data_IF_235368228556
#
_entry.id   IF_235368228556
#
_cell.length_a   1.000
_cell.length_b   1.000
_cell.length_c   1.000
_cell.angle_alpha   90.00
_cell.angle_beta   90.00
_cell.angle_gamma   90.00
#
_symmetry.space_group_name_H-M   'P 1'
#
loop_
_entity.id
_entity.type
_entity.pdbx_description
1 polymer ?
#
# COMPACT_ATOMS: atom_id res chain seq x y z
N UNK A 1 12.01 12.87 14.08
CA UNK A 1 12.35 12.58 12.44
C UNK A 1 12.13 11.51 12.05
N UNK A 2 11.26 10.47 11.52
CA UNK A 2 11.19 8.89 11.26
C UNK A 2 12.40 8.78 11.33
N UNK A 3 12.40 7.75 11.34
CA UNK A 3 14.02 6.51 10.66
C UNK A 3 13.51 5.94 9.35
N UNK A 4 13.99 5.79 8.68
CA UNK A 4 14.34 4.30 6.65
C UNK A 4 13.71 3.33 7.89
N UNK A 5 13.66 3.25 9.12
CA UNK A 5 12.94 1.59 9.54
C UNK A 5 11.57 1.96 9.25
N UNK A 6 11.38 3.13 10.30
CA UNK A 6 9.78 3.25 10.42
C UNK A 6 9.23 4.11 8.99
N UNK A 7 9.84 4.09 8.19
CA UNK A 7 9.12 4.82 6.93
C UNK A 7 9.83 3.42 6.03
N UNK A 8 10.30 2.06 6.18
CA UNK A 8 9.67 1.02 5.56
C UNK A 8 8.68 0.36 5.91
N UNK A 9 8.73 -0.12 7.87
CA UNK A 9 7.47 -0.74 8.15
C UNK A 9 6.46 0.18 7.57
N UNK A 10 5.88 1.04 7.46
CA UNK A 10 5.32 1.76 7.16
C UNK A 10 4.64 1.48 5.54
N UNK A 11 5.33 1.44 5.02
CA UNK A 11 5.21 1.12 3.56
C UNK A 11 4.94 -0.60 3.23
N UNK A 12 5.31 -1.38 4.34
CA UNK A 12 4.86 -2.75 4.55
C UNK A 12 3.36 -3.39 5.30
N UNK A 13 3.29 -2.15 6.04
CA UNK A 13 1.61 -1.83 6.83
C UNK A 13 0.79 -1.41 5.64
N UNK A 14 0.96 -0.33 4.60
CA UNK A 14 0.49 -0.05 3.85
C UNK A 14 -0.01 -1.25 2.55
N UNK A 15 0.81 -2.12 2.31
CA UNK A 15 0.89 -3.00 1.69
C UNK A 15 0.26 -4.22 2.38
N UNK A 16 0.16 -4.54 3.56
CA UNK A 16 -0.77 -5.89 3.79
C UNK A 16 -2.22 -5.40 4.08
N UNK A 17 -2.20 -3.76 4.32
CA UNK A 17 -3.85 -3.54 4.10
C UNK A 17 -4.13 -3.43 2.66
N UNK A 18 -3.41 -3.36 1.68
CA UNK A 18 -3.54 -3.33 0.20
C UNK A 18 -4.25 -4.73 0.22
N UNK A 19 -3.14 -5.53 0.63
CA UNK A 19 -3.83 -7.43 0.17
C UNK A 19 -5.07 -7.84 1.01
N UNK A 20 -4.94 -7.61 1.91
CA UNK A 20 -6.00 -7.38 2.96
C UNK A 20 -7.24 -7.47 1.97
N UNK A 21 -7.67 -5.74 1.71
CA UNK A 21 -8.60 -5.22 1.16
C UNK A 21 -9.06 -5.91 -0.74
N UNK A 22 -8.13 -6.51 -0.86
CA UNK A 22 -7.84 -7.06 -2.28
C UNK A 22 -8.63 -8.35 -2.31
N UNK A 23 -8.39 -9.20 -0.78
CA UNK A 23 -9.19 -10.34 -0.50
C UNK A 23 -10.80 -10.14 -0.24
N UNK A 24 -10.67 -8.92 0.51
CA UNK A 24 -12.37 -8.46 0.63
C UNK A 24 -13.16 -8.26 -0.49
N UNK A 25 -12.62 -8.12 -1.42
CA UNK A 25 -13.21 -7.87 -2.76
C UNK A 25 -13.78 -9.31 -3.51
N UNK A 26 -12.95 -10.44 -3.43
CA UNK A 26 -13.16 -11.58 -3.73
C UNK A 26 -14.39 -12.22 -3.18
N UNK A 27 -14.54 -11.60 -1.47
CA UNK A 27 -15.55 -12.58 -0.63
C UNK A 27 -16.58 -11.89 -0.25
N UNK A 28 -16.53 -10.29 -0.36
CA UNK A 28 -17.42 -9.45 -0.29
C UNK A 28 -18.56 -9.24 -1.18
N UNK A 29 -20.28 -8.98 -0.27
CA UNK A 29 -21.23 -9.09 -1.08
C UNK A 29 -21.30 -7.99 -2.07
N UNK A 30 -21.62 -8.06 -3.35
CA UNK A 30 -21.82 -6.95 -4.57
C UNK A 30 -22.01 -5.36 -4.21
N UNK A 31 -22.63 -5.23 -3.20
CA UNK A 31 -23.21 -3.83 -2.73
C UNK A 31 -22.18 -3.39 -2.09
N UNK A 32 -20.96 -3.81 -1.37
CA UNK A 32 -19.75 -3.91 -0.79
C UNK A 32 -18.89 -3.43 -1.65
N UNK A 33 -18.39 -4.07 -2.79
CA UNK A 33 -17.29 -4.56 -3.88
C UNK A 33 -16.87 -3.17 -4.21
N UNK A 34 -17.83 -2.05 -5.03
CA UNK A 34 -16.90 -0.92 -4.96
C UNK A 34 -16.64 0.03 -3.57
N UNK A 35 -17.05 -0.14 -2.58
CA UNK A 35 -16.49 0.50 -1.64
C UNK A 35 -14.77 -0.03 -1.32
N UNK A 36 -14.89 -1.40 -1.40
CA UNK A 36 -13.52 -2.08 -1.53
C UNK A 36 -12.54 -1.60 -2.92
N UNK A 37 -13.03 -1.68 -3.83
CA UNK A 37 -12.29 -1.66 -4.51
C UNK A 37 -11.75 0.16 -4.79
N UNK A 38 -12.64 1.04 -3.96
CA UNK A 38 -12.30 2.57 -3.44
C UNK A 38 -11.10 2.86 -2.78
N UNK A 39 -11.35 1.74 -1.67
CA UNK A 39 -10.63 1.90 -0.75
C UNK A 39 -8.76 0.70 -1.16
N UNK A 40 -9.15 -0.07 -1.99
CA UNK A 40 -8.02 -0.76 -3.12
C UNK A 40 -7.35 0.29 -3.82
N UNK A 41 -8.20 1.09 -4.17
CA UNK A 41 -7.27 2.50 -5.11
C UNK A 41 -6.40 3.02 -3.98
N UNK A 42 -6.86 3.64 -2.67
CA UNK A 42 -6.82 4.72 -1.65
C UNK A 42 -5.60 4.20 -1.08
N UNK A 43 -5.23 2.65 -0.76
CA UNK A 43 -3.75 2.42 -0.27
C UNK A 43 -3.05 2.28 -1.67
N UNK A 44 -3.34 1.77 -3.13
CA UNK A 44 -2.02 1.95 -3.85
C UNK A 44 -1.49 3.30 -4.14
N UNK A 45 -2.78 4.17 -4.25
CA UNK A 45 -1.85 5.96 -4.38
C UNK A 45 -1.43 6.23 -2.59
N UNK A 46 -1.65 5.57 -1.48
CA UNK A 46 -0.53 5.71 -0.59
C UNK A 46 0.89 5.42 -0.56
N UNK A 47 0.68 4.15 -1.08
CA UNK A 47 1.99 3.19 -0.95
C UNK A 47 2.87 4.27 -2.03
N UNK A 48 2.71 4.64 -3.38
CA UNK A 48 2.64 5.44 -4.64
C UNK A 48 3.53 6.33 -4.06
N UNK A 49 2.78 7.53 -3.32
CA UNK A 49 3.47 8.83 -2.24
C UNK A 49 4.35 8.34 -1.42
N UNK A 50 4.10 7.29 -0.59
CA UNK A 50 4.72 6.68 0.78
C UNK A 50 6.65 6.21 0.05
N UNK A 51 6.48 5.68 -0.98
CA UNK A 51 7.69 5.29 -2.41
C UNK A 51 8.64 6.76 -2.34
N UNK A 52 7.86 7.61 -2.78
CA UNK A 52 8.30 8.82 -3.17
C UNK A 52 8.82 9.55 -1.74
N UNK A 53 8.66 9.55 -1.07
CA UNK A 53 8.23 10.35 -0.13
C UNK A 53 10.11 9.51 0.76
N UNK A 54 10.04 8.24 0.66
CA UNK A 54 11.12 7.29 1.19
C UNK A 54 12.39 7.77 -0.15
N UNK A 55 11.93 7.60 -1.44
CA UNK A 55 13.34 7.95 -1.99
C UNK A 55 13.89 9.06 -2.26
N UNK A 56 12.76 10.08 -1.69
CA UNK A 56 12.90 11.93 -1.14
C UNK A 56 13.87 11.79 -0.37
N UNK A 57 14.09 11.23 0.59
CA UNK A 57 14.09 11.23 2.24
C UNK A 57 15.96 10.91 1.92
N UNK A 58 15.64 9.74 2.06
CA UNK A 58 17.00 8.34 2.02
C UNK A 58 17.51 8.26 0.67
N UNK A 59 17.21 8.17 -0.33
CA UNK A 59 17.90 7.89 -1.46
C UNK A 59 17.89 6.39 -1.89
N UNK A 60 16.56 5.79 -1.51
CA UNK A 60 16.42 4.66 -1.58
C UNK A 60 14.82 4.24 -2.68
N UNK A 61 15.77 3.64 -3.63
CA UNK A 61 14.62 2.95 -4.71
C UNK A 61 13.65 1.24 -4.07
N UNK A 62 12.64 1.43 -3.62
CA UNK A 62 11.60 0.09 -3.55
C UNK A 62 11.93 -0.32 -5.02
N UNK A 63 12.14 -2.19 -5.18
CA UNK A 63 12.21 -2.59 -6.04
C UNK A 63 10.40 -3.23 -5.53
N UNK A 64 9.29 -3.53 -6.41
CA UNK A 64 8.44 -4.32 -5.94
C UNK A 64 8.26 -5.68 -7.36
N UNK A 65 9.93 -6.03 -7.46
CA UNK A 65 9.56 -7.38 -8.31
C UNK A 65 9.50 -8.37 -7.23
N UNK A 66 8.53 -9.11 -7.87
CA UNK A 66 8.48 -10.73 -6.96
C UNK A 66 7.23 -10.98 -6.03
N UNK A 67 5.78 -10.52 -5.79
CA UNK A 67 4.86 -10.52 -5.22
C UNK A 67 3.32 -9.90 -5.61
N UNK A 68 3.17 -10.43 -6.87
CA UNK A 68 1.99 -10.49 -7.62
C UNK A 68 2.09 -11.03 -9.07
#
# INVERSE_FOLDING_TARGET
>A
MRTLEEDLVRCCELRVGLLHVSKEICQCDEEEKDFYKDLACMYAKRIKQFDAHIQKKHGIYISYNELW
#
